data_IF_616782506950
#
_entry.id   IF_616782506950
#
_cell.length_a   1.000
_cell.length_b   1.000
_cell.length_c   1.000
_cell.angle_alpha   90.00
_cell.angle_beta   90.00
_cell.angle_gamma   90.00
#
_symmetry.space_group_name_H-M   'P 1'
#
loop_
_entity.id
_entity.type
_entity.pdbx_description
1 polymer ?
#
# COMPACT_ATOMS: atom_id res chain seq x y z
N UNK A 1 -4.79 1.40 -26.37
CA UNK A 1 -4.31 1.50 -25.30
C UNK A 1 -6.01 1.77 -24.29
N UNK A 2 -6.49 1.02 -23.88
CA UNK A 2 -7.60 1.41 -22.86
C UNK A 2 -7.84 2.23 -21.15
N UNK A 3 -7.77 3.07 -21.57
CA UNK A 3 -7.45 4.20 -20.19
C UNK A 3 -8.51 3.66 -19.65
N UNK A 4 -8.04 3.17 -18.46
CA UNK A 4 -9.20 2.77 -17.11
C UNK A 4 -8.85 4.51 -16.53
N UNK A 5 -10.09 5.04 -16.98
CA UNK A 5 -9.68 7.00 -16.76
C UNK A 5 -11.01 6.59 -15.53
N UNK A 6 -11.53 5.42 -15.14
CA UNK A 6 -12.66 5.75 -14.28
C UNK A 6 -12.17 4.79 -12.71
N UNK A 7 -11.25 5.05 -12.26
CA UNK A 7 -10.88 4.78 -10.67
C UNK A 7 -10.56 5.63 -10.23
N UNK A 8 -11.39 6.60 -9.71
CA UNK A 8 -11.12 7.56 -8.74
C UNK A 8 -10.42 6.80 -7.26
N UNK A 9 -8.89 7.45 -7.48
CA UNK A 9 -8.43 6.60 -6.33
C UNK A 9 -8.97 7.27 -4.72
N UNK A 10 -9.76 6.13 -4.23
CA UNK A 10 -10.23 6.43 -2.76
C UNK A 10 -8.76 7.19 -1.82
N UNK A 11 -9.70 7.70 -1.02
CA UNK A 11 -8.55 8.90 0.02
C UNK A 11 -7.63 7.66 0.85
N UNK A 12 -8.23 6.12 0.80
CA UNK A 12 -7.69 5.52 1.31
C UNK A 12 -6.20 4.39 0.81
N UNK A 13 -6.56 4.53 -0.58
CA UNK A 13 -5.48 4.08 -1.49
C UNK A 13 -4.76 5.01 -1.15
N UNK A 14 -4.61 6.62 -1.68
CA UNK A 14 -3.22 7.52 -1.00
C UNK A 14 -3.06 7.44 -0.17
N UNK A 15 -3.56 7.36 1.08
CA UNK A 15 -3.27 7.25 2.46
C UNK A 15 -2.48 6.44 2.27
N UNK A 16 -2.26 4.98 2.47
CA UNK A 16 -2.00 3.80 2.26
C UNK A 16 -0.76 3.67 1.28
N UNK A 17 -0.65 4.06 0.11
CA UNK A 17 0.35 3.48 -0.78
C UNK A 17 1.37 4.96 -1.03
N UNK A 18 1.02 6.38 -0.74
CA UNK A 18 1.49 7.19 -0.44
C UNK A 18 1.86 8.09 0.04
N UNK A 19 1.25 8.35 1.20
CA UNK A 19 1.32 9.32 2.53
C UNK A 19 2.17 8.61 3.38
N UNK A 20 1.68 7.25 3.98
CA UNK A 20 2.19 6.70 5.10
C UNK A 20 3.56 6.16 4.75
N UNK A 21 4.20 5.74 3.61
CA UNK A 21 5.12 5.63 3.02
C UNK A 21 6.34 6.87 2.84
N UNK A 22 5.46 7.95 2.10
CA UNK A 22 6.30 9.19 2.50
C UNK A 22 7.05 9.37 3.76
N UNK A 23 5.76 9.48 4.86
CA UNK A 23 5.97 10.08 6.13
C UNK A 23 7.12 9.11 6.52
N UNK A 24 7.15 7.91 6.12
CA UNK A 24 8.01 6.63 6.76
C UNK A 24 9.77 7.18 6.93
N UNK A 25 9.36 7.59 5.22
CA UNK A 25 11.14 7.86 4.47
C UNK A 25 11.56 9.17 4.92
N UNK A 26 10.78 10.27 5.51
CA UNK A 26 11.00 11.34 5.35
C UNK A 26 11.40 11.27 6.78
N UNK A 27 10.96 10.73 7.87
CA UNK A 27 11.26 10.27 9.11
C UNK A 27 12.64 9.98 9.31
N UNK A 28 12.89 8.57 8.96
CA UNK A 28 14.55 8.21 8.40
C UNK A 28 15.30 9.10 8.17
N UNK A 29 14.82 9.98 7.29
CA UNK A 29 15.62 11.12 6.35
C UNK A 29 15.88 11.82 8.01
N UNK A 30 15.21 13.05 8.41
CA UNK A 30 15.42 13.49 9.45
C UNK A 30 15.82 13.19 11.02
N UNK A 31 15.74 11.32 11.05
CA UNK A 31 16.69 11.08 12.23
C UNK A 31 18.00 11.03 11.27
N UNK A 32 18.44 10.49 10.23
CA UNK A 32 19.81 10.26 9.74
C UNK A 32 20.33 11.65 10.09
N UNK A 33 19.51 12.88 10.41
CA UNK A 33 20.30 14.51 10.61
C UNK A 33 20.36 14.44 12.11
N UNK A 34 19.32 13.80 12.25
CA UNK A 34 19.61 14.08 14.35
C UNK A 34 19.75 13.18 15.11
N UNK A 35 20.72 11.74 14.49
CA UNK A 35 21.68 10.83 15.07
C UNK A 35 22.92 11.46 15.63
N UNK A 36 23.56 12.66 15.41
CA UNK A 36 24.90 12.72 15.56
C UNK A 36 24.48 13.98 16.96
N UNK A 37 23.34 14.65 17.24
CA UNK A 37 23.31 15.07 18.55
C UNK A 37 22.09 14.93 19.14
N UNK A 38 21.34 13.65 19.28
CA UNK A 38 19.55 13.39 19.73
C UNK A 38 19.95 12.11 19.50
N UNK A 39 20.67 11.17 19.67
CA UNK A 39 21.04 9.83 18.70
C UNK A 39 19.89 8.74 19.91
N UNK A 40 19.20 8.75 20.83
CA UNK A 40 17.96 8.28 21.29
C UNK A 40 16.95 8.23 20.94
N UNK A 41 16.09 9.57 20.59
CA UNK A 41 15.37 10.15 19.43
C UNK A 41 15.42 10.36 18.27
N UNK A 42 16.75 10.06 17.43
CA UNK A 42 16.97 9.39 16.19
C UNK A 42 16.50 7.74 15.96
N UNK A 43 16.83 6.92 16.91
CA UNK A 43 16.85 5.66 17.00
C UNK A 43 15.38 5.20 17.41
N UNK A 44 14.43 5.92 17.93
CA UNK A 44 13.28 5.70 17.77
C UNK A 44 12.34 6.49 16.79
N UNK A 45 12.91 7.72 16.33
CA UNK A 45 12.33 7.30 14.53
C UNK A 45 12.46 6.67 13.67
N UNK A 46 13.88 6.20 13.74
CA UNK A 46 13.90 4.72 12.57
C UNK A 46 13.10 3.74 13.08
N UNK A 47 12.58 3.46 14.52
CA UNK A 47 11.79 2.43 14.95
C UNK A 47 10.29 2.62 14.66
N UNK A 48 10.01 3.75 14.41
CA UNK A 48 8.39 4.28 14.49
C UNK A 48 8.51 4.06 12.94
N UNK A 49 9.45 4.53 12.07
CA UNK A 49 9.10 4.54 10.34
C UNK A 49 8.94 2.81 10.07
N UNK A 50 9.90 1.99 10.65
CA UNK A 50 10.28 0.70 10.56
C UNK A 50 8.60 0.31 10.52
N UNK A 51 8.47 0.22 11.87
CA UNK A 51 7.27 -0.32 12.14
C UNK A 51 5.64 0.36 11.23
N UNK A 52 5.74 1.57 10.46
CA UNK A 52 5.31 1.94 9.96
C UNK A 52 4.83 1.67 8.31
N UNK A 53 6.59 1.29 8.19
CA UNK A 53 6.50 0.71 6.65
C UNK A 53 6.07 -0.87 6.53
N UNK A 54 6.18 -1.31 8.16
CA UNK A 54 5.96 -2.69 8.32
C UNK A 54 4.36 -2.49 8.07
N UNK A 55 3.78 -2.12 8.86
CA UNK A 55 2.11 -2.13 8.85
C UNK A 55 1.88 -1.87 7.41
N UNK A 56 2.34 -0.70 6.73
CA UNK A 56 1.46 -0.53 5.43
C UNK A 56 1.76 -1.66 4.48
N UNK A 57 3.14 -2.52 4.32
CA UNK A 57 3.83 -3.39 3.30
C UNK A 57 2.20 -4.75 3.68
N UNK A 58 2.06 -4.94 5.05
CA UNK A 58 1.06 -5.65 5.58
C UNK A 58 -0.26 -5.90 4.57
N UNK A 59 -0.47 -4.18 4.99
CA UNK A 59 -1.82 -3.99 3.91
C UNK A 59 -1.66 -3.93 2.78
N UNK A 60 -0.97 -3.41 2.67
CA UNK A 60 -0.82 -3.38 0.67
C UNK A 60 -0.72 -4.54 -0.04
N UNK A 61 0.35 -5.47 0.72
CA UNK A 61 -0.15 -7.06 0.47
C UNK A 61 -1.31 -7.73 0.85
N UNK A 62 -1.92 -7.76 1.58
CA UNK A 62 -3.37 -8.06 1.81
C UNK A 62 -4.23 -7.68 0.73
N UNK A 63 -4.33 -6.45 0.44
CA UNK A 63 -5.65 -5.95 -0.78
C UNK A 63 -5.07 -6.26 -1.62
N UNK A 64 -3.68 -6.39 -2.44
CA UNK A 64 -3.34 -6.84 -3.92
C UNK A 64 -3.59 -8.57 -4.18
N UNK A 65 -3.36 -9.15 -3.01
CA UNK A 65 -4.11 -10.63 -2.56
C UNK A 65 -6.00 -10.60 -2.85
N UNK A 66 -6.52 -9.53 -2.11
CA UNK A 66 -7.95 -9.73 -2.16
C UNK A 66 -8.26 -9.27 -3.59
N UNK A 67 -7.99 -8.45 -4.36
CA UNK A 67 -8.15 -7.77 -5.64
C UNK A 67 -7.49 -9.62 -6.59
N UNK A 68 -6.57 -9.68 -6.52
CA UNK A 68 -6.48 -11.23 -7.25
C UNK A 68 -7.56 -12.25 -6.95
N UNK A 69 -7.69 -12.48 -5.83
CA UNK A 69 -9.22 -13.53 -5.77
C UNK A 69 -10.52 -12.66 -6.39
N UNK A 70 -10.70 -11.68 -5.38
CA UNK A 70 -12.30 -11.14 -6.15
C UNK A 70 -12.21 -11.14 -7.54
N UNK A 71 -11.01 -10.53 -8.23
CA UNK A 71 -10.63 -10.29 -10.21
C UNK A 71 -10.59 -11.89 -10.95
N UNK A 72 -9.76 -12.76 -10.12
CA UNK A 72 -9.87 -14.27 -10.72
C UNK A 72 -11.62 -14.59 -10.56
N UNK A 73 -12.05 -14.91 -9.40
CA UNK A 73 -13.29 -15.06 -9.32
C UNK A 73 -14.33 -14.39 -10.23
N UNK A 74 -14.45 -13.58 -10.27
CA UNK A 74 -15.28 -12.27 -11.44
C UNK A 74 -15.41 -12.78 -13.27
N UNK A 75 -13.95 -13.21 -13.23
CA UNK A 75 -13.55 -13.59 -14.57
C UNK A 75 -14.53 -15.19 -14.44
N UNK A 76 -13.56 -16.02 -13.61
CA UNK A 76 -14.25 -17.10 -13.90
C UNK A 76 -15.73 -17.55 -14.06
N UNK A 77 -16.31 -16.72 -13.40
CA UNK A 77 -18.22 -16.59 -13.12
C UNK A 77 -18.59 -16.28 -14.98
N UNK A 78 -17.86 -15.44 -15.01
CA UNK A 78 -18.10 -14.62 -16.43
C UNK A 78 -17.85 -15.68 -17.65
N UNK A 79 -17.30 -16.13 -17.65
CA UNK A 79 -16.69 -17.11 -18.18
C UNK A 79 -17.75 -17.87 -18.17
N UNK A 80 -17.99 -18.54 -17.07
CA UNK A 80 -19.14 -20.21 -17.25
C UNK A 80 -20.81 -19.38 -17.48
N UNK A 81 -21.03 -17.98 -17.14
CA UNK A 81 -22.38 -17.83 -17.94
C UNK A 81 -23.02 -17.71 -19.72
N UNK A 82 -21.27 -17.18 -19.87
CA UNK A 82 -21.13 -17.52 -21.34
C UNK A 82 -21.45 -18.66 -22.14
N UNK A 83 -20.95 -19.54 -21.59
CA UNK A 83 -20.91 -21.47 -22.22
C UNK A 83 -22.44 -21.66 -21.69
N UNK A 84 -23.17 -21.38 -20.65
CA UNK A 84 -24.63 -21.60 -20.50
C UNK A 84 -25.88 -21.33 -20.99
N UNK A 85 -25.29 -19.68 -21.80
CA UNK A 85 -26.37 -19.24 -22.85
C UNK A 85 -25.74 -19.27 -24.40
N UNK A 86 -25.10 -20.51 -24.77
CA UNK A 86 -25.34 -21.32 -26.33
C UNK A 86 -25.73 -22.50 -26.41
#
# INVERSE_FOLDING_TARGET
MRKQAAYEPEFEDWLFHVVLPLAAYAILALSSFAAPSHTREALFGVGGAALLLLFTGIHNAWDSVAYHVLVTKADTNTARRRDETK
#
